data_IF_790725696852
#
_entry.id   IF_790725696852
#
_cell.length_a   1.000
_cell.length_b   1.000
_cell.length_c   1.000
_cell.angle_alpha   90.00
_cell.angle_beta   90.00
_cell.angle_gamma   90.00
#
_symmetry.space_group_name_H-M   'P 1'
#
loop_
_entity.id
_entity.type
_entity.pdbx_description
1 polymer ?
#
# COMPACT_ATOMS: atom_id res chain seq x y z
N UNK A 1 39.49 46.94 -18.57
CA UNK A 1 41.04 47.02 -18.75
C UNK A 1 41.48 46.87 -17.22
N UNK A 2 42.15 45.12 -16.77
CA UNK A 2 42.37 45.05 -15.52
C UNK A 2 41.88 45.75 -13.99
N UNK A 3 41.90 45.20 -12.76
CA UNK A 3 42.44 43.88 -12.06
C UNK A 3 41.51 44.05 -10.49
N UNK A 4 42.14 42.77 -10.07
CA UNK A 4 42.04 42.18 -8.90
C UNK A 4 40.96 42.68 -7.58
N UNK A 5 40.82 41.60 -6.98
CA UNK A 5 41.74 40.42 -6.50
C UNK A 5 40.97 39.04 -5.49
N UNK A 6 41.48 38.23 -5.38
CA UNK A 6 41.04 36.50 -5.20
C UNK A 6 42.14 36.65 -4.01
N UNK A 7 41.57 36.34 -2.95
CA UNK A 7 42.26 35.63 -1.40
C UNK A 7 42.35 34.69 -1.39
N UNK A 8 43.64 33.73 -1.77
CA UNK A 8 43.95 32.41 -0.83
C UNK A 8 43.69 31.34 -0.84
N UNK A 9 44.94 30.13 -1.86
CA UNK A 9 45.82 29.88 -2.00
C UNK A 9 45.61 28.75 -0.14
N UNK A 10 45.04 27.44 -0.45
CA UNK A 10 46.29 26.27 -0.75
C UNK A 10 46.60 25.42 0.62
N UNK A 11 46.43 24.27 0.40
CA UNK A 11 47.53 23.16 0.97
C UNK A 11 47.27 22.45 2.27
N UNK A 12 47.87 20.86 2.12
CA UNK A 12 47.79 19.86 2.82
C UNK A 12 47.19 18.87 3.29
N UNK A 13 46.36 18.04 3.01
CA UNK A 13 47.25 16.81 3.15
C UNK A 13 47.10 15.87 4.72
N UNK A 14 46.60 14.93 4.32
CA UNK A 14 46.77 13.72 5.19
C UNK A 14 46.86 13.38 6.30
N UNK A 15 46.79 11.81 7.06
CA UNK A 15 46.92 10.91 7.77
C UNK A 15 46.38 10.40 9.28
N UNK A 16 46.07 9.51 9.20
CA UNK A 16 46.32 8.56 10.38
C UNK A 16 45.69 8.55 12.33
N UNK A 17 44.99 7.33 12.34
CA UNK A 17 45.18 6.92 13.25
C UNK A 17 45.60 6.96 14.03
N UNK A 18 45.17 7.24 15.71
CA UNK A 18 45.77 6.26 16.62
C UNK A 18 44.84 5.70 17.76
N UNK A 19 44.84 4.29 18.32
CA UNK A 19 44.21 3.87 18.66
C UNK A 19 45.02 3.59 20.32
N UNK A 20 44.21 3.70 21.60
CA UNK A 20 44.69 3.14 23.19
C UNK A 20 44.17 4.29 23.76
N UNK A 21 43.17 3.82 25.27
CA UNK A 21 42.89 2.73 25.41
C UNK A 21 42.14 2.89 27.05
N UNK A 22 41.88 1.68 27.81
CA UNK A 22 41.15 1.62 29.04
C UNK A 22 40.65 1.30 29.53
N UNK A 23 39.41 0.15 30.24
CA UNK A 23 38.68 -0.20 30.93
C UNK A 23 37.71 -1.32 30.37
N UNK A 24 38.37 -2.55 30.78
CA UNK A 24 38.19 -3.03 32.04
C UNK A 24 36.67 -4.15 31.81
N UNK A 25 37.30 -5.00 31.44
CA UNK A 25 36.41 -6.67 32.44
C UNK A 25 34.92 -7.21 31.97
N UNK A 26 34.58 -7.57 31.08
CA UNK A 26 33.51 -8.92 31.19
C UNK A 26 34.02 -10.16 30.98
N UNK A 27 33.54 -10.86 32.04
CA UNK A 27 34.31 -12.22 31.87
C UNK A 27 33.35 -13.08 30.79
N UNK A 28 34.26 -14.34 30.24
CA UNK A 28 34.02 -15.13 29.06
C UNK A 28 33.37 -16.33 30.08
N UNK A 29 31.80 -16.45 29.47
CA UNK A 29 31.34 -17.59 29.96
C UNK A 29 31.12 -18.48 28.33
N UNK A 30 31.62 -19.87 28.45
CA UNK A 30 31.51 -20.31 27.32
C UNK A 30 29.82 -21.02 27.07
N UNK A 31 29.15 -20.52 26.52
CA UNK A 31 28.31 -20.91 25.33
C UNK A 31 27.89 -21.70 24.11
N UNK A 32 28.07 -22.74 24.31
CA UNK A 32 28.19 -24.00 23.10
C UNK A 32 27.39 -23.76 22.06
N UNK A 33 28.82 -23.89 20.86
CA UNK A 33 28.41 -23.71 19.22
C UNK A 33 27.03 -24.78 19.30
N UNK A 34 26.25 -24.25 18.64
CA UNK A 34 24.87 -25.27 18.38
C UNK A 34 25.40 -24.74 16.81
N UNK A 35 25.39 -26.03 16.27
CA UNK A 35 25.45 -26.16 14.74
C UNK A 35 24.42 -25.38 14.31
N UNK A 36 24.82 -24.13 12.84
CA UNK A 36 23.88 -23.79 12.35
C UNK A 36 23.19 -24.75 11.59
N UNK A 37 22.17 -24.84 11.76
CA UNK A 37 21.14 -25.86 10.38
C UNK A 37 20.52 -24.52 9.77
N UNK A 38 21.21 -24.83 8.70
CA UNK A 38 21.24 -23.92 7.63
C UNK A 38 19.40 -23.99 6.98
N UNK A 39 18.38 -23.61 7.37
CA UNK A 39 17.60 -23.43 7.24
C UNK A 39 17.36 -22.81 5.45
N UNK A 40 17.52 -24.19 4.53
CA UNK A 40 16.90 -23.97 3.32
C UNK A 40 15.80 -23.45 3.21
N UNK A 41 15.46 -22.22 3.20
CA UNK A 41 14.23 -21.14 2.58
C UNK A 41 14.13 -21.59 0.98
N UNK A 42 13.40 -22.49 0.85
CA UNK A 42 12.88 -22.64 -0.74
C UNK A 42 11.98 -21.01 -1.12
N UNK A 43 12.87 -20.19 -1.85
CA UNK A 43 11.79 -19.43 -2.01
C UNK A 43 10.71 -19.26 -2.52
N UNK A 44 10.01 -18.61 -1.43
CA UNK A 44 8.44 -19.17 -2.37
C UNK A 44 7.88 -18.04 -3.35
N UNK A 45 7.32 -18.95 -4.36
CA UNK A 45 7.12 -18.63 -5.71
C UNK A 45 6.09 -17.03 -5.01
N UNK A 46 6.52 -16.30 -5.61
CA UNK A 46 5.91 -15.11 -5.63
C UNK A 46 5.08 -14.82 -6.59
N UNK A 47 3.72 -15.37 -6.86
CA UNK A 47 2.72 -14.84 -7.54
C UNK A 47 2.37 -13.36 -7.82
N UNK A 48 2.59 -13.15 -9.09
CA UNK A 48 2.92 -11.37 -8.96
C UNK A 48 1.24 -10.93 -9.13
N UNK A 49 0.82 -10.04 -8.38
CA UNK A 49 -0.71 -9.77 -8.47
C UNK A 49 -1.00 -9.43 -10.25
N UNK A 50 -2.57 -9.64 -10.49
CA UNK A 50 -3.02 -9.28 -11.94
C UNK A 50 -2.88 -7.40 -11.56
N UNK A 51 -3.01 -6.85 -12.73
CA UNK A 51 -2.86 -5.43 -13.39
C UNK A 51 -4.33 -4.65 -12.17
N UNK A 52 -5.45 -5.44 -12.54
CA UNK A 52 -6.64 -5.60 -11.83
C UNK A 52 -6.41 -5.47 -10.15
N UNK A 53 -5.64 -6.34 -9.76
CA UNK A 53 -5.01 -6.83 -8.21
C UNK A 53 -4.34 -4.97 -7.79
N UNK A 54 -3.13 -4.87 -8.46
CA UNK A 54 -2.48 -4.17 -8.20
C UNK A 54 -3.54 -2.12 -8.46
N UNK A 55 -4.26 -2.43 -9.35
CA UNK A 55 -4.91 -1.33 -9.15
C UNK A 55 -5.68 -0.71 -7.81
N UNK A 56 -6.27 -1.95 -7.19
CA UNK A 56 -6.73 -1.75 -5.52
C UNK A 56 -5.71 -0.85 -4.72
N UNK A 57 -4.64 -1.20 -3.92
CA UNK A 57 -4.18 -0.62 -3.08
C UNK A 57 -3.42 0.67 -3.86
N UNK A 58 -3.22 1.41 -4.89
CA UNK A 58 -2.69 2.70 -6.03
C UNK A 58 -4.46 3.32 -5.16
N UNK A 59 -5.55 3.02 -5.57
CA UNK A 59 -6.80 3.98 -5.57
C UNK A 59 -7.23 3.39 -3.76
N UNK A 60 -6.94 2.87 -2.53
CA UNK A 60 -6.60 3.03 -1.59
C UNK A 60 -5.99 3.93 -1.02
N UNK A 61 -4.95 3.62 -1.58
CA UNK A 61 -3.41 4.88 -1.05
C UNK A 61 -3.69 6.34 -1.50
N UNK A 62 -4.25 6.26 -2.57
CA UNK A 62 -5.03 8.06 -3.26
C UNK A 62 -5.35 8.68 -2.66
N UNK A 63 -6.71 7.78 -2.05
CA UNK A 63 -8.08 8.07 -1.51
C UNK A 63 -7.52 8.46 -0.24
N UNK A 64 -7.08 7.33 0.76
CA UNK A 64 -6.56 7.54 1.99
C UNK A 64 -5.62 8.83 2.39
N UNK A 65 -4.86 9.34 1.43
CA UNK A 65 -3.75 10.44 1.19
C UNK A 65 -4.74 11.74 0.83
N UNK A 66 -5.53 11.70 -0.06
CA UNK A 66 -6.49 12.78 -0.39
C UNK A 66 -5.62 13.32 -1.83
N UNK A 67 -5.21 12.64 -2.15
CA UNK A 67 -4.37 13.32 -3.62
C UNK A 67 -5.30 13.09 -4.44
N UNK A 68 -6.41 13.54 -4.92
CA UNK A 68 -7.20 13.56 -5.68
C UNK A 68 -6.91 13.87 -7.36
N UNK A 69 -5.68 13.93 -8.01
CA UNK A 69 -5.19 13.77 -9.29
C UNK A 69 -4.73 12.49 -9.50
N UNK A 70 -3.94 12.24 -8.62
CA UNK A 70 -3.18 10.34 -8.14
C UNK A 70 -4.75 9.49 -8.30
N UNK A 71 -5.42 9.87 -8.00
CA UNK A 71 -6.80 8.93 -7.38
C UNK A 71 -7.51 8.85 -8.58
N UNK A 72 -7.39 10.01 -9.23
CA UNK A 72 -8.68 10.20 -10.89
C UNK A 72 -7.38 9.06 -11.82
N UNK A 73 -6.10 9.28 -11.93
CA UNK A 73 -5.42 8.22 -12.21
C UNK A 73 -5.75 6.53 -12.16
N UNK A 74 -5.49 6.48 -10.99
CA UNK A 74 -5.31 5.64 -10.42
C UNK A 74 -7.09 4.69 -10.70
N UNK A 75 -8.23 5.43 -10.76
CA UNK A 75 -9.37 5.15 -10.86
C UNK A 75 -9.86 4.65 -12.50
N UNK A 76 -9.50 5.60 -12.90
CA UNK A 76 -8.78 5.15 -14.56
C UNK A 76 -8.24 4.09 -14.86
N UNK A 77 -7.23 3.67 -14.37
CA UNK A 77 -6.12 2.44 -14.51
C UNK A 77 -7.18 1.41 -13.99
N UNK A 78 -7.94 1.80 -12.77
CA UNK A 78 -8.60 0.27 -12.06
C UNK A 78 -9.62 -0.22 -13.51
N UNK A 79 -10.15 0.85 -13.69
CA UNK A 79 -11.74 0.96 -14.69
C UNK A 79 -11.04 0.00 -16.36
N UNK A 80 -10.07 0.49 -16.71
CA UNK A 80 -9.30 -0.26 -17.59
C UNK A 80 -8.68 -1.67 -17.26
N UNK A 81 -8.37 -1.57 -16.11
CA UNK A 81 -7.89 -3.19 -15.75
C UNK A 81 -9.21 -4.12 -15.43
N UNK A 82 -10.39 -3.64 -15.66
CA UNK A 82 -11.26 -5.02 -15.28
C UNK A 82 -12.16 -4.43 -14.27
N UNK A 83 -11.75 -3.72 -13.09
CA UNK A 83 -12.49 -3.53 -12.11
C UNK A 83 -13.91 -2.45 -12.75
N UNK A 84 -14.96 -2.90 -11.85
CA UNK A 84 -16.56 -2.29 -12.04
C UNK A 84 -16.30 -1.70 -11.26
N UNK A 85 -17.47 -0.44 -11.50
CA UNK A 85 -17.95 0.84 -10.86
C UNK A 85 -18.34 0.29 -9.27
N UNK A 86 -18.70 -0.49 -9.14
CA UNK A 86 -19.04 -1.65 -7.94
C UNK A 86 -18.05 -1.56 -6.75
N UNK A 87 -17.11 -2.23 -7.62
CA UNK A 87 -15.92 -2.44 -6.86
C UNK A 87 -15.28 -1.42 -6.03
N UNK A 88 -15.21 -0.56 -7.39
CA UNK A 88 -14.50 1.06 -7.50
C UNK A 88 -15.47 1.46 -6.05
N UNK A 89 -15.87 1.73 -5.54
CA UNK A 89 -17.18 2.06 -4.58
C UNK A 89 -17.18 1.99 -3.85
N UNK A 90 -17.06 0.22 -3.36
CA UNK A 90 -16.99 -0.56 -2.21
C UNK A 90 -14.92 -0.05 -1.73
N UNK A 91 -14.35 -0.23 -2.46
CA UNK A 91 -13.01 0.55 -1.72
C UNK A 91 -13.24 1.52 -1.07
N UNK A 92 -13.52 2.55 -1.66
CA UNK A 92 -14.38 3.77 -1.00
C UNK A 92 -14.79 3.70 -0.15
N UNK A 93 -15.88 3.21 -0.11
CA UNK A 93 -16.90 3.26 1.74
C UNK A 93 -16.50 2.52 1.98
N UNK A 94 -15.38 0.81 2.21
CA UNK A 94 -14.98 0.67 3.30
C UNK A 94 -14.22 1.26 4.09
N UNK A 95 -13.21 2.26 2.97
CA UNK A 95 -11.90 3.37 3.40
C UNK A 95 -12.63 4.33 5.09
N UNK A 96 -13.84 4.45 4.78
CA UNK A 96 -14.29 5.43 5.71
C UNK A 96 -14.33 5.23 6.91
N UNK A 97 -14.54 3.98 7.34
CA UNK A 97 -14.13 3.51 8.52
C UNK A 97 -12.63 3.76 8.86
N UNK A 98 -11.46 3.75 8.31
CA UNK A 98 -10.40 3.75 8.61
C UNK A 98 -9.86 5.52 8.26
N UNK A 99 -10.20 6.27 7.07
CA UNK A 99 -10.24 7.80 6.82
C UNK A 99 -10.96 9.14 7.06
N UNK A 100 -12.48 8.42 7.86
CA UNK A 100 -13.22 9.49 7.88
C UNK A 100 -13.65 9.90 6.71
N UNK A 101 -15.47 10.14 7.30
CA UNK A 101 -16.30 10.79 6.09
C UNK A 101 -15.60 11.82 5.31
N UNK A 102 -15.06 13.06 5.62
CA UNK A 102 -14.91 14.06 4.59
C UNK A 102 -13.94 13.31 3.00
N UNK A 103 -12.88 12.57 3.77
CA UNK A 103 -11.64 11.78 2.52
C UNK A 103 -12.82 11.01 1.69
N UNK A 104 -13.42 9.92 2.45
CA UNK A 104 -14.43 9.16 1.81
C UNK A 104 -15.45 10.19 0.55
N UNK A 105 -16.08 10.70 1.41
CA UNK A 105 -17.14 11.53 0.21
C UNK A 105 -16.00 12.03 -1.33
N UNK A 106 -15.62 12.68 -0.83
CA UNK A 106 -14.61 13.06 -2.25
C UNK A 106 -13.72 12.29 -3.24
N UNK A 107 -13.69 11.44 -2.14
CA UNK A 107 -12.70 9.94 -3.79
C UNK A 107 -14.24 9.44 -4.20
N UNK A 108 -15.60 9.55 -3.76
CA UNK A 108 -16.94 8.91 -4.31
C UNK A 108 -17.38 10.04 -5.09
N UNK A 109 -17.39 11.44 -5.04
CA UNK A 109 -17.47 11.83 -5.98
C UNK A 109 -16.09 12.00 -7.30
N UNK A 110 -15.41 12.08 -7.16
CA UNK A 110 -13.88 11.43 -7.65
C UNK A 110 -14.33 10.32 -8.40
N UNK A 111 -14.86 9.19 -8.46
CA UNK A 111 -15.29 8.30 -8.68
C UNK A 111 -16.54 8.36 -9.97
N UNK A 112 -17.55 9.78 -9.52
CA UNK A 112 -18.83 9.86 -10.65
C UNK A 112 -17.90 10.48 -11.82
N UNK A 113 -17.11 11.68 -11.17
CA UNK A 113 -16.49 12.39 -12.11
C UNK A 113 -16.15 11.54 -13.44
N UNK A 114 -14.83 10.40 -13.01
CA UNK A 114 -14.30 9.39 -13.73
C UNK A 114 -15.33 8.83 -14.75
N UNK A 115 -16.40 8.17 -13.81
CA UNK A 115 -17.29 7.30 -15.10
C UNK A 115 -17.87 8.00 -15.96
N UNK A 116 -17.97 9.19 -15.53
CA UNK A 116 -19.28 10.56 -16.12
C UNK A 116 -18.08 10.87 -17.31
N UNK A 117 -17.24 11.20 -17.04
CA UNK A 117 -16.11 11.42 -18.06
C UNK A 117 -15.79 10.28 -19.21
N UNK A 118 -16.10 8.93 -18.64
CA UNK A 118 -15.74 7.80 -19.35
C UNK A 118 -16.75 7.27 -20.21
N UNK A 119 -18.44 7.90 -19.63
CA UNK A 119 -19.32 7.71 -20.66
C UNK A 119 -19.40 8.99 -21.42
N UNK A 120 -18.91 9.80 -21.57
CA UNK A 120 -18.84 10.92 -21.93
C UNK A 120 -18.08 10.52 -23.66
N UNK A 121 -17.05 10.00 -23.49
CA UNK A 121 -16.22 9.35 -24.48
C UNK A 121 -16.57 7.51 -25.16
N UNK A 122 -17.69 7.51 -24.74
CA UNK A 122 -18.28 6.30 -25.11
C UNK A 122 -17.95 5.12 -24.85
N UNK A 123 -17.44 5.27 -23.21
CA UNK A 123 -16.68 4.01 -22.53
C UNK A 123 -18.00 3.37 -21.80
N UNK A 124 -17.98 2.17 -21.98
CA UNK A 124 -19.18 1.60 -20.88
C UNK A 124 -18.52 0.90 -19.50
N UNK A 125 -18.34 1.30 -18.32
CA UNK A 125 -17.86 0.72 -17.70
C UNK A 125 -18.99 -0.60 -16.82
N UNK A 126 -18.18 -1.53 -16.45
CA UNK A 126 -18.92 -2.46 -15.95
C UNK A 126 -19.70 -2.28 -14.70
N UNK A 127 -21.05 -2.19 -14.20
CA UNK A 127 -21.64 -1.69 -12.69
C UNK A 127 -21.23 -2.29 -12.20
N UNK A 128 -20.93 -3.75 -11.88
CA UNK A 128 -20.69 -4.42 -10.82
C UNK A 128 -21.61 -5.62 -11.03
N UNK A 129 -21.76 -5.93 -9.70
CA UNK A 129 -22.75 -7.20 -9.03
C UNK A 129 -23.49 -6.63 -7.73
N UNK A 130 -24.71 -6.54 -7.86
CA UNK A 130 -25.62 -6.63 -6.95
C UNK A 130 -25.58 -7.80 -6.22
N UNK A 131 -26.01 -7.20 -4.87
CA UNK A 131 -26.48 -8.92 -3.94
C UNK A 131 -26.99 -9.52 -4.47
N UNK A 132 -26.63 -11.01 -4.47
CA UNK A 132 -27.45 -11.40 -5.01
C UNK A 132 -28.11 -13.11 -4.03
N UNK A 133 -27.89 -12.55 -2.88
CA UNK A 133 -27.83 -13.69 -1.95
C UNK A 133 -29.10 -13.34 -0.41
N UNK A 134 -30.38 -13.71 -0.81
CA UNK A 134 -31.17 -13.32 0.36
C UNK A 134 -30.41 -13.41 1.64
N UNK A 135 -30.54 -11.99 2.61
CA UNK A 135 -30.67 -12.25 3.81
C UNK A 135 -30.96 -12.99 4.83
N UNK A 136 -30.35 -14.21 5.57
CA UNK A 136 -30.94 -14.99 6.41
C UNK A 136 -31.32 -14.33 7.39
N UNK A 137 -32.23 -14.99 7.93
CA UNK A 137 -33.35 -13.93 9.24
C UNK A 137 -33.73 -15.12 9.89
N UNK A 138 -34.13 -15.30 11.48
CA UNK A 138 -34.43 -15.56 12.35
C UNK A 138 -33.22 -16.81 12.76
N UNK A 139 -34.05 -18.14 12.75
CA UNK A 139 -33.08 -19.38 12.91
C UNK A 139 -32.36 -19.76 12.34
N UNK A 140 -32.49 -19.32 10.02
CA UNK A 140 -31.08 -19.28 9.57
C UNK A 140 -29.98 -18.27 9.63
N UNK A 141 -30.43 -17.32 10.42
CA UNK A 141 -29.12 -16.06 10.73
C UNK A 141 -28.30 -16.53 11.74
N UNK A 142 -29.20 -17.42 12.84
CA UNK A 142 -28.24 -17.82 13.85
C UNK A 142 -27.43 -19.24 13.71
N UNK A 143 -28.05 -19.74 12.73
CA UNK A 143 -27.52 -20.82 12.04
C UNK A 143 -25.91 -20.63 11.35
N UNK A 144 -25.66 -19.61 10.02
CA UNK A 144 -24.76 -18.55 9.72
C UNK A 144 -23.97 -18.10 10.16
N UNK A 145 -24.38 -17.41 11.52
CA UNK A 145 -23.18 -16.69 12.35
C UNK A 145 -22.69 -17.84 13.00
N UNK A 146 -23.39 -19.26 13.55
CA UNK A 146 -22.85 -19.93 14.35
C UNK A 146 -21.40 -20.77 13.39
N UNK A 147 -22.45 -21.22 12.30
CA UNK A 147 -20.97 -21.59 11.16
C UNK A 147 -19.77 -20.84 11.33
N UNK A 148 -19.85 -19.31 10.59
CA UNK A 148 -19.03 -18.76 10.67
C UNK A 148 -17.92 -18.76 12.11
N UNK A 149 -18.46 -19.14 13.17
CA UNK A 149 -17.84 -18.89 14.49
C UNK A 149 -17.08 -20.02 14.86
N UNK A 150 -17.40 -21.45 14.43
CA UNK A 150 -17.04 -22.41 14.65
C UNK A 150 -16.22 -23.55 13.57
N UNK A 151 -16.51 -23.19 12.26
CA UNK A 151 -15.71 -23.59 11.29
C UNK A 151 -14.24 -23.10 11.16
N UNK A 152 -13.25 -23.32 11.44
CA UNK A 152 -11.76 -23.47 11.82
C UNK A 152 -10.77 -23.93 10.48
#
# INVERSE_FOLDING_TARGET
MMTSDASKTTALSALLMLCLSAGAMFSVTTQTAEASQTVTISPASSESLSTRQQAIPLIAAFMATSDMPSLNAALNQGLDAGLSVSEAREMLVQLYAYVGFPRSLNALNELMTVVQARKRRGIADAPGREPSRAIPVGAELLAAGAANQTEI
#
